data_IF_911728204394
#
_entry.id   IF_911728204394
#
_cell.length_a   1.000
_cell.length_b   1.000
_cell.length_c   1.000
_cell.angle_alpha   90.00
_cell.angle_beta   90.00
_cell.angle_gamma   90.00
#
_symmetry.space_group_name_H-M   'P 1'
#
loop_
_entity.id
_entity.type
_entity.pdbx_description
1 polymer ?
#
# COMPACT_ATOMS: atom_id res chain seq x y z
N UNK A 1 -12.32 -6.32 -2.05
CA UNK A 1 -11.12 -5.77 -1.55
C UNK A 1 -9.74 -4.96 -1.78
N UNK A 2 -8.70 -5.96 -2.40
CA UNK A 2 -7.57 -5.56 -3.08
C UNK A 2 -7.68 -4.77 -4.35
N UNK A 3 -8.89 -5.24 -5.32
CA UNK A 3 -8.66 -4.61 -6.78
C UNK A 3 -9.66 -2.97 -6.21
N UNK A 4 -10.46 -2.95 -5.87
CA UNK A 4 -10.88 -1.54 -4.79
C UNK A 4 -9.90 -0.66 -4.18
N UNK A 5 -9.50 -1.38 -2.57
CA UNK A 5 -9.71 -0.63 -1.71
C UNK A 5 -7.60 -1.06 -1.85
N UNK A 6 -7.39 -1.56 -2.40
CA UNK A 6 -5.27 -1.66 -2.43
C UNK A 6 -5.16 -2.49 -1.37
N UNK A 7 -6.05 -3.06 -0.35
CA UNK A 7 -5.80 -3.59 0.91
C UNK A 7 -6.06 -5.51 0.72
N UNK A 8 -5.17 -6.07 1.46
CA UNK A 8 -5.18 -7.51 1.58
C UNK A 8 -6.42 -7.87 2.25
N UNK A 9 -7.35 -9.14 1.72
CA UNK A 9 -8.58 -9.55 1.99
C UNK A 9 -8.34 -10.29 2.99
N UNK A 10 -8.63 -10.57 4.08
CA UNK A 10 -8.98 -10.87 5.27
C UNK A 10 -9.77 -12.31 4.73
N UNK A 11 -9.25 -13.47 4.97
CA UNK A 11 -9.97 -15.26 4.35
C UNK A 11 -10.63 -15.57 5.22
N UNK A 12 -10.12 -15.62 6.85
CA UNK A 12 -10.27 -16.26 7.70
C UNK A 12 -10.57 -15.13 9.13
N UNK A 13 -11.41 -15.36 10.02
CA UNK A 13 -11.38 -14.64 11.27
C UNK A 13 -10.94 -16.47 11.94
N UNK A 14 -9.76 -16.34 12.76
CA UNK A 14 -9.56 -17.46 13.97
C UNK A 14 -9.37 -16.88 15.52
N UNK A 15 -11.11 -17.89 15.66
CA UNK A 15 -11.53 -17.31 17.28
C UNK A 15 -11.03 -18.77 17.69
N UNK A 16 -10.72 -18.56 19.24
CA UNK A 16 -10.90 -19.76 20.19
C UNK A 16 -12.04 -20.76 20.25
N UNK A 17 -11.95 -22.01 20.44
CA UNK A 17 -13.31 -22.86 20.37
C UNK A 17 -13.99 -22.35 21.68
N UNK A 18 -15.09 -21.71 22.01
CA UNK A 18 -15.93 -21.66 23.19
C UNK A 18 -15.79 -22.54 24.14
N UNK A 19 -15.01 -22.52 25.26
CA UNK A 19 -15.14 -22.85 26.11
C UNK A 19 -16.57 -22.80 27.39
N UNK A 20 -17.05 -23.12 28.33
CA UNK A 20 -18.11 -22.66 28.67
C UNK A 20 -17.59 -21.79 30.14
N UNK A 21 -18.24 -19.91 29.63
CA UNK A 21 -17.88 -19.32 30.22
C UNK A 21 -16.95 -17.93 29.84
N UNK A 22 -15.97 -18.23 28.50
CA UNK A 22 -15.26 -16.98 27.69
C UNK A 22 -16.22 -16.50 26.88
N UNK A 23 -15.63 -15.06 26.98
CA UNK A 23 -16.03 -14.45 25.74
C UNK A 23 -15.35 -14.98 24.06
N UNK A 24 -15.67 -14.55 23.26
CA UNK A 24 -15.46 -15.15 21.79
C UNK A 24 -14.42 -14.26 21.48
N UNK A 25 -13.08 -14.54 21.86
CA UNK A 25 -11.53 -13.98 21.61
C UNK A 25 -11.44 -14.33 20.40
N UNK A 26 -11.18 -13.76 19.09
CA UNK A 26 -10.69 -13.31 18.39
C UNK A 26 -8.92 -13.15 18.36
N UNK A 27 -8.49 -14.75 17.92
CA UNK A 27 -6.87 -14.99 18.15
C UNK A 27 -6.27 -14.65 16.38
N UNK A 28 -6.67 -14.21 15.93
CA UNK A 28 -6.10 -13.42 14.66
C UNK A 28 -7.06 -13.62 13.44
N UNK A 29 -6.31 -13.71 12.26
CA UNK A 29 -6.86 -13.11 11.28
C UNK A 29 -5.89 -14.42 9.83
N UNK A 30 -6.56 -14.77 9.11
CA UNK A 30 -5.77 -15.38 8.26
C UNK A 30 -5.99 -14.32 6.59
N UNK A 31 -4.94 -14.19 6.03
CA UNK A 31 -4.59 -13.82 4.60
C UNK A 31 -4.08 -14.15 3.83
N UNK A 32 -4.33 -13.69 2.71
CA UNK A 32 -2.93 -14.76 2.00
C UNK A 32 -2.09 -13.77 1.52
N UNK A 33 -0.63 -14.59 1.51
CA UNK A 33 0.88 -13.94 1.11
C UNK A 33 0.73 -13.39 -0.12
N UNK A 34 0.87 -12.19 -0.04
CA UNK A 34 0.34 -11.19 -0.90
C UNK A 34 2.08 -10.65 -1.74
N UNK A 35 2.84 -11.35 -0.73
CA UNK A 35 4.22 -10.99 -1.75
C UNK A 35 5.03 -10.41 -0.23
N UNK A 36 6.38 -9.86 -0.51
CA UNK A 36 7.21 -9.09 0.31
C UNK A 36 6.89 -7.59 0.53
N UNK A 37 6.78 -7.05 1.90
CA UNK A 37 7.02 -5.40 1.92
C UNK A 37 7.93 -5.08 1.24
N UNK A 38 7.69 -3.53 0.97
CA UNK A 38 8.60 -3.05 0.32
C UNK A 38 10.03 -2.51 1.05
N UNK A 39 10.33 -2.63 2.57
CA UNK A 39 11.07 -2.68 3.41
C UNK A 39 12.13 -4.07 3.29
N UNK A 40 11.06 -5.01 3.47
CA UNK A 40 11.97 -6.29 2.87
C UNK A 40 12.92 -6.88 1.66
N UNK A 41 11.99 -6.26 0.55
CA UNK A 41 12.37 -5.67 -0.78
C UNK A 41 13.73 -5.12 -0.99
N UNK A 42 13.72 -3.96 -0.12
CA UNK A 42 14.64 -2.44 -0.05
C UNK A 42 15.60 -3.54 1.02
N UNK A 43 15.90 -3.83 1.90
CA UNK A 43 16.73 -5.47 2.50
C UNK A 43 17.75 -6.16 1.95
N UNK A 44 16.38 -7.16 1.01
CA UNK A 44 17.01 -8.00 0.17
C UNK A 44 17.70 -7.59 -1.10
N UNK A 45 17.68 -6.34 -1.72
CA UNK A 45 18.50 -6.20 -2.69
C UNK A 45 19.74 -5.30 -2.82
N UNK A 46 20.42 -5.79 -3.04
CA UNK A 46 22.10 -5.12 -2.79
C UNK A 46 22.40 -3.85 -3.21
N UNK A 47 21.45 -2.87 -3.37
CA UNK A 47 21.67 -1.78 -4.39
C UNK A 47 20.43 -1.17 -3.09
N UNK A 48 19.72 -1.78 -2.56
CA UNK A 48 18.40 -1.52 -1.81
C UNK A 48 17.42 -0.85 -2.74
N UNK A 49 17.17 -1.64 -3.93
CA UNK A 49 16.33 -0.63 -5.32
C UNK A 49 15.34 -1.63 -4.80
N UNK A 50 13.84 -1.32 -4.92
CA UNK A 50 12.47 -1.85 -4.96
C UNK A 50 12.20 -1.95 -6.51
N UNK A 51 11.44 -2.44 -6.80
CA UNK A 51 10.79 -2.22 -8.11
C UNK A 51 9.57 -1.84 -8.11
N UNK A 52 9.17 -0.85 -7.89
CA UNK A 52 7.99 -0.50 -8.08
C UNK A 52 7.72 0.73 -9.24
N UNK A 53 6.51 0.81 -9.86
CA UNK A 53 6.03 1.55 -11.21
C UNK A 53 5.16 2.84 -10.90
N UNK A 54 5.32 3.56 -11.67
CA UNK A 54 4.51 4.82 -11.43
C UNK A 54 3.08 4.99 -11.53
N UNK A 55 2.94 3.68 -12.23
CA UNK A 55 1.16 2.80 -12.35
C UNK A 55 0.75 2.27 -11.00
N UNK A 56 2.00 1.83 -10.33
CA UNK A 56 1.39 1.12 -9.05
C UNK A 56 1.35 2.04 -8.02
N UNK A 57 1.75 2.92 -7.63
CA UNK A 57 1.93 4.22 -7.35
C UNK A 57 0.19 4.81 -7.54
N UNK A 58 0.38 5.25 -8.45
CA UNK A 58 -1.27 5.62 -8.90
C UNK A 58 -2.31 4.95 -8.70
N UNK A 59 -1.97 3.62 -8.88
CA UNK A 59 -3.68 2.40 -8.43
C UNK A 59 -3.44 2.31 -6.55
N UNK A 60 -2.44 2.77 -6.39
CA UNK A 60 -2.66 2.51 -4.33
C UNK A 60 -2.97 4.02 -4.43
N UNK A 61 -2.80 5.34 -4.85
CA UNK A 61 -3.41 6.17 -4.65
C UNK A 61 -5.11 6.49 -4.73
N UNK A 62 -5.32 6.15 -5.70
CA UNK A 62 -6.62 5.45 -6.06
C UNK A 62 -7.49 4.74 -4.96
N UNK A 63 -6.55 4.17 -4.29
CA UNK A 63 -7.61 3.03 -3.60
C UNK A 63 -8.12 3.57 -1.72
N UNK A 64 -6.72 3.95 -1.86
CA UNK A 64 -6.58 5.19 -0.28
C UNK A 64 -8.21 5.63 -0.06
N UNK A 65 -8.19 6.57 -0.69
CA UNK A 65 -9.78 7.05 -0.48
C UNK A 65 -11.03 6.14 -0.68
N UNK A 66 -10.95 5.35 -1.15
CA UNK A 66 -12.04 4.34 -1.03
C UNK A 66 -12.10 3.98 0.61
N UNK A 67 -11.10 3.60 1.48
CA UNK A 67 -11.22 3.32 2.91
C UNK A 67 -11.66 4.51 3.12
N UNK A 68 -11.61 5.64 3.29
CA UNK A 68 -12.18 7.00 3.66
C UNK A 68 -13.73 6.96 3.69
N UNK A 69 -13.94 6.58 2.08
CA UNK A 69 -15.45 6.61 2.05
C UNK A 69 -16.60 5.37 2.85
N UNK A 70 -15.64 4.50 3.00
CA UNK A 70 -16.50 3.27 3.93
C UNK A 70 -16.65 3.64 5.54
N UNK A 71 -15.72 4.68 5.68
CA UNK A 71 -15.50 5.27 7.18
C UNK A 71 -14.46 4.26 7.58
N UNK A 72 -13.04 3.59 7.16
CA UNK A 72 -12.21 3.42 7.59
C UNK A 72 -10.87 4.14 7.42
N UNK A 73 -10.03 4.18 7.72
CA UNK A 73 -8.51 4.96 8.29
C UNK A 73 -7.33 3.70 8.22
N UNK A 74 -6.62 3.95 7.48
CA UNK A 74 -5.64 2.15 7.47
C UNK A 74 -4.80 2.63 8.75
N UNK A 75 -4.36 4.06 8.78
CA UNK A 75 -3.64 4.87 10.27
C UNK A 75 -2.78 4.09 10.62
N UNK A 76 -1.56 3.45 9.46
CA UNK A 76 0.06 3.22 9.63
C UNK A 76 0.20 2.67 8.30
N UNK A 77 0.26 3.76 7.12
CA UNK A 77 0.27 3.78 5.98
C UNK A 77 1.88 3.95 5.96
N UNK A 78 3.09 2.92 5.65
CA UNK A 78 4.61 3.36 5.49
C UNK A 78 5.16 2.16 4.59
N UNK A 79 5.97 2.03 4.53
CA UNK A 79 7.53 0.49 3.56
C UNK A 79 6.78 -0.51 3.94
N UNK A 80 7.14 -0.92 5.38
CA UNK A 80 6.82 -2.04 5.64
C UNK A 80 5.38 -2.55 5.73
N UNK A 81 4.46 -2.03 5.62
CA UNK A 81 3.10 -2.09 5.51
C UNK A 81 2.26 -2.35 4.22
N UNK A 82 3.06 -2.09 3.47
CA UNK A 82 2.57 -1.87 1.95
C UNK A 82 3.38 -3.13 1.22
N UNK A 83 2.91 -4.10 0.56
CA UNK A 83 3.35 -5.28 -0.24
C UNK A 83 3.31 -5.06 -1.92
N UNK A 84 4.03 -5.91 -2.24
CA UNK A 84 4.70 -5.97 -3.68
C UNK A 84 3.90 -7.07 -4.13
N UNK A 85 3.01 -7.01 -4.48
CA UNK A 85 1.83 -8.64 -5.29
C UNK A 85 2.19 -8.50 -6.41
N UNK A 86 3.29 -10.06 -6.33
CA UNK A 86 3.43 -10.72 -7.74
C UNK A 86 2.60 -11.26 -8.02
N UNK A 87 2.14 -11.20 -9.81
CA UNK A 87 1.49 -11.74 -10.41
C UNK A 87 1.76 -13.69 -10.24
N UNK A 88 0.91 -14.08 -9.61
CA UNK A 88 1.21 -15.75 -10.17
C UNK A 88 1.08 -15.92 -11.43
N UNK A 89 2.32 -16.93 -11.65
CA UNK A 89 2.73 -17.47 -13.26
C UNK A 89 1.28 -18.47 -13.15
N UNK A 90 0.50 -18.91 -12.60
CA UNK A 90 -0.57 -20.07 -13.05
C UNK A 90 -2.08 -19.01 -13.17
N UNK A 91 -1.80 -17.97 -12.87
CA UNK A 91 -2.92 -17.20 -13.63
C UNK A 91 -2.86 -16.42 -15.34
N UNK A 92 -3.72 -17.37 -16.25
CA UNK A 92 -3.72 -17.17 -17.27
C UNK A 92 -4.58 -15.64 -17.58
N UNK A 93 -4.20 -15.15 -17.22
CA UNK A 93 -5.10 -13.69 -16.54
C UNK A 93 -4.04 -12.47 -15.89
N UNK A 94 -4.02 -11.74 -17.33
CA UNK A 94 -2.88 -10.77 -16.83
C UNK A 94 -3.43 -9.82 -15.82
N UNK A 95 -2.97 -10.70 -14.50
CA UNK A 95 -3.05 -9.62 -13.50
C UNK A 95 -1.45 -9.07 -13.38
N UNK A 96 -1.80 -7.66 -13.59
CA UNK A 96 -0.19 -6.55 -13.34
C UNK A 96 0.34 -7.13 -11.69
N UNK A 97 1.72 -6.76 -11.55
CA UNK A 97 1.89 -6.86 -10.27
C UNK A 97 1.25 -5.49 -10.07
N UNK A 98 1.08 -5.49 -8.73
CA UNK A 98 0.13 -4.21 -7.90
C UNK A 98 0.61 -4.01 -6.36
N UNK A 99 0.68 -2.78 -6.49
CA UNK A 99 1.08 -2.46 -4.51
C UNK A 99 -0.82 -2.90 -3.35
N UNK A 100 -0.33 -3.25 -2.46
CA UNK A 100 -1.48 -3.60 -1.57
C UNK A 100 -0.90 -2.94 -0.03
N UNK A 101 -1.91 -2.49 0.62
CA UNK A 101 -1.45 -2.18 1.99
C UNK A 101 -2.19 -3.65 2.94
N UNK A 102 -1.25 -3.48 4.25
CA UNK A 102 -1.63 -4.62 5.15
C UNK A 102 -1.55 -4.14 6.34
N UNK A 103 -1.84 -4.53 7.51
CA UNK A 103 -2.12 -4.47 8.58
C UNK A 103 -2.95 -3.12 9.01
N UNK A 104 -4.24 -3.32 8.89
CA UNK A 104 -5.43 -2.03 9.03
C UNK A 104 -5.82 -2.74 10.87
N UNK A 105 -4.58 -2.23 11.44
CA UNK A 105 -4.90 -2.24 13.20
C UNK A 105 -4.64 -0.67 13.83
N UNK A 106 -4.47 -0.57 14.66
CA UNK A 106 -4.91 0.63 15.19
C UNK A 106 -3.53 1.35 14.36
N UNK A 107 -4.26 2.93 15.14
CA UNK A 107 -3.73 4.90 14.53
C UNK A 107 -2.27 4.34 14.86
N UNK A 108 -1.27 4.66 14.54
CA UNK A 108 0.35 4.69 14.64
C UNK A 108 0.28 5.66 15.94
N UNK A 109 1.13 6.14 16.70
CA UNK A 109 0.95 7.30 17.50
C UNK A 109 1.89 8.24 17.00
N UNK A 110 1.06 9.57 16.52
CA UNK A 110 1.48 10.98 15.85
C UNK A 110 1.37 10.80 14.27
N UNK A 111 0.83 9.73 13.84
CA UNK A 111 -0.26 9.16 12.66
C UNK A 111 -0.61 10.88 12.27
N UNK A 112 -0.67 10.91 10.89
CA UNK A 112 -1.41 12.43 10.40
C UNK A 112 -2.24 12.25 9.45
N UNK A 113 -2.70 11.29 9.35
CA UNK A 113 -3.64 11.32 8.27
C UNK A 113 -2.68 10.27 7.14
N UNK A 114 -3.65 9.33 6.93
CA UNK A 114 -3.40 8.12 5.19
C UNK A 114 -2.67 9.29 4.13
N UNK A 115 -3.59 10.43 4.43
CA UNK A 115 -3.10 11.56 2.85
C UNK A 115 -1.88 11.50 2.76
N UNK A 116 -1.34 12.05 4.36
CA UNK A 116 -0.26 12.21 3.96
C UNK A 116 1.31 11.01 4.36
N UNK A 117 0.90 10.14 5.20
CA UNK A 117 1.33 8.75 5.23
C UNK A 117 1.94 8.36 3.56
N UNK A 118 0.82 8.36 2.66
CA UNK A 118 1.02 7.80 1.61
C UNK A 118 1.89 8.95 1.02
N UNK A 119 1.69 10.32 1.27
CA UNK A 119 2.56 10.98 0.67
C UNK A 119 4.18 10.83 0.75
N UNK A 120 4.43 10.64 2.65
CA UNK A 120 5.66 10.20 2.83
C UNK A 120 6.21 8.83 1.83
N UNK A 121 5.30 8.02 1.57
CA UNK A 121 5.80 6.34 1.42
C UNK A 121 6.16 7.07 -0.44
N UNK A 122 5.61 7.81 -0.54
CA UNK A 122 5.70 8.08 -2.57
C UNK A 122 7.23 8.73 -2.17
N UNK A 123 7.64 9.39 -1.40
CA UNK A 123 8.75 10.12 -1.54
C UNK A 123 10.00 9.13 -1.57
N UNK A 124 9.72 7.86 -0.24
CA UNK A 124 10.55 6.91 0.55
C UNK A 124 10.49 5.96 -1.02
N UNK A 125 9.30 5.98 -1.61
CA UNK A 125 9.72 5.26 -3.16
C UNK A 125 10.27 5.59 -4.13
N UNK A 126 10.03 7.17 -4.34
CA UNK A 126 11.18 7.58 -5.20
C UNK A 126 12.83 7.24 -4.96
N UNK A 127 13.36 7.57 -3.42
CA UNK A 127 14.30 7.54 -3.16
C UNK A 127 14.78 5.97 -3.44
N UNK A 128 13.80 4.85 -3.17
CA UNK A 128 14.29 3.65 -3.73
C UNK A 128 14.19 2.55 -4.52
N UNK A 129 13.39 3.47 -5.89
CA UNK A 129 12.94 2.70 -7.12
C UNK A 129 13.58 3.72 -8.40
N UNK A 130 14.80 3.10 -8.43
CA UNK A 130 15.65 3.91 -9.76
C UNK A 130 14.63 3.91 -10.65
N UNK A 131 13.39 2.95 -11.23
CA UNK A 131 12.30 3.00 -12.11
C UNK A 131 11.19 4.28 -12.23
N UNK A 132 11.05 4.67 -10.93
CA UNK A 132 10.56 5.85 -10.90
C UNK A 132 11.04 7.18 -11.44
N UNK A 133 12.21 6.93 -11.37
CA UNK A 133 12.91 8.41 -11.48
C UNK A 133 13.05 8.48 -13.22
N UNK A 134 13.16 7.92 -14.07
CA UNK A 134 13.29 7.71 -15.47
C UNK A 134 13.50 9.03 -16.20
N UNK A 135 14.29 9.74 -15.76
CA UNK A 135 14.72 11.09 -15.85
C UNK A 135 14.05 12.46 -14.92
N UNK A 136 14.68 13.28 -15.07
CA UNK A 136 14.45 14.47 -14.01
C UNK A 136 12.62 14.75 -14.23
N UNK A 137 11.89 14.31 -15.41
CA UNK A 137 10.77 14.48 -15.67
C UNK A 137 9.80 13.60 -14.43
N UNK A 138 10.18 12.45 -14.01
CA UNK A 138 9.39 11.35 -13.39
C UNK A 138 9.82 11.67 -11.96
N UNK A 139 10.86 11.86 -11.21
CA UNK A 139 10.80 12.14 -10.09
C UNK A 139 10.26 13.43 -9.77
N UNK A 140 10.28 14.32 -10.72
CA UNK A 140 9.57 16.05 -10.46
C UNK A 140 7.94 15.27 -10.45
N UNK A 141 7.55 14.37 -11.32
CA UNK A 141 5.78 14.08 -11.11
C UNK A 141 5.77 13.24 -9.59
N UNK A 142 6.63 12.55 -9.73
CA UNK A 142 6.16 11.88 -8.10
C UNK A 142 5.71 12.67 -7.08
N UNK A 143 7.23 13.50 -6.91
CA UNK A 143 7.56 14.92 -5.82
C UNK A 143 5.91 15.34 -5.95
N UNK A 144 5.75 15.64 -7.09
CA UNK A 144 4.19 16.70 -7.07
C UNK A 144 3.28 15.98 -6.78
N UNK A 145 3.14 14.91 -7.05
CA UNK A 145 1.81 14.14 -6.65
C UNK A 145 1.61 13.77 -5.30
N UNK A 146 3.45 13.57 -4.20
CA UNK A 146 3.57 13.35 -3.18
C UNK A 146 3.24 15.03 -2.34
N UNK A 147 3.53 16.10 -2.88
CA UNK A 147 2.74 17.08 -1.75
C UNK A 147 1.32 17.57 -1.57
N UNK A 148 1.34 17.07 -3.12
CA UNK A 148 -0.37 17.16 -3.34
C UNK A 148 -1.23 16.45 -2.59
N UNK A 149 -0.38 15.19 -2.16
CA UNK A 149 -1.34 14.19 -1.35
C UNK A 149 -0.81 14.47 0.18
N UNK A 150 -0.10 15.14 0.65
CA UNK A 150 0.09 16.05 2.07
C UNK A 150 -0.80 16.99 2.38
N UNK A 151 -1.23 17.66 1.33
CA UNK A 151 -2.22 18.81 1.33
C UNK A 151 -3.46 18.01 1.05
N UNK A 152 -3.91 16.68 1.15
CA UNK A 152 -5.19 16.26 1.09
C UNK A 152 -5.83 16.00 -0.08
N UNK A 153 -5.05 16.78 -1.22
CA UNK A 153 -5.73 16.57 -2.60
C UNK A 153 -4.97 15.18 -3.57
N UNK A 154 -6.14 14.20 -3.23
CA UNK A 154 -5.77 13.04 -4.22
C UNK A 154 -5.84 13.53 -5.43
N UNK A 155 -6.71 14.22 -6.03
CA UNK A 155 -7.63 14.40 -7.53
C UNK A 155 -6.20 14.96 -8.07
N UNK A 156 -5.86 15.66 -7.74
CA UNK A 156 -4.53 16.97 -8.26
C UNK A 156 -3.51 15.51 -8.00
N UNK A 157 -3.15 14.74 -7.09
CA UNK A 157 -2.13 13.83 -7.05
C UNK A 157 -1.96 12.97 -8.15
N UNK A 158 -3.50 11.96 -8.01
CA UNK A 158 -3.47 11.33 -9.07
C UNK A 158 -3.72 12.10 -10.86
N UNK A 159 -3.58 13.20 -10.75
CA UNK A 159 -3.42 14.14 -12.19
C UNK A 159 -2.47 14.68 -12.53
N UNK A 160 -1.42 14.62 -11.58
CA UNK A 160 0.24 14.59 -11.68
C UNK A 160 0.86 13.52 -12.10
N UNK A 161 0.20 11.67 -11.75
CA UNK A 161 0.87 10.77 -12.25
C UNK A 161 0.66 10.90 -13.71
N UNK A 162 1.47 10.31 -14.95
CA UNK A 162 1.47 9.65 -15.43
C UNK A 162 1.07 8.51 -15.66
N UNK A 163 -0.11 7.45 -15.52
CA UNK A 163 0.20 5.99 -15.87
C UNK A 163 -0.19 5.84 -17.55
N UNK A 164 1.02 5.57 -18.36
CA UNK A 164 1.29 5.60 -19.31
C UNK A 164 0.82 3.94 -19.71
#
# INVERSE_FOLDING_TARGET
MSKRFKVAPILAVVTKEKGLGQDDSVLGFLMPFEGDSLEILADQSPDSTVPVTEEQLWDLARGVPELSRCGVMHGDINEWNTVLCRASASDSGSERSRLLLIDLGDEAPGYEGDEKALGSLFLWCLEHAPSLRGGPEGAQRIRTAAAMLRDGDFDEALGALSPR
#
